data_IF_760427952125
#
_entry.id   IF_760427952125
#
_cell.length_a   1.000
_cell.length_b   1.000
_cell.length_c   1.000
_cell.angle_alpha   90.00
_cell.angle_beta   90.00
_cell.angle_gamma   90.00
#
_symmetry.space_group_name_H-M   'P 1'
#
loop_
_entity.id
_entity.type
_entity.pdbx_description
1 polymer ?
#
# COMPACT_ATOMS: atom_id res chain seq x y z
N UNK A 1 5.85 15.34 -26.94
CA UNK A 1 5.55 14.08 -27.11
C UNK A 1 4.98 13.91 -25.36
N UNK A 2 3.52 14.20 -25.01
CA UNK A 2 2.78 14.65 -23.98
C UNK A 2 3.30 12.81 -23.49
N UNK A 3 3.88 12.82 -22.40
CA UNK A 3 4.08 11.75 -21.93
C UNK A 3 3.13 12.06 -20.33
N UNK A 4 1.84 11.00 -20.55
CA UNK A 4 1.09 11.02 -19.39
C UNK A 4 0.54 9.64 -18.83
N UNK A 5 1.28 9.55 -17.50
CA UNK A 5 0.85 8.51 -16.81
C UNK A 5 -0.71 8.35 -16.40
N UNK A 6 -1.01 6.89 -17.02
CA UNK A 6 -2.11 7.14 -16.98
C UNK A 6 -2.49 5.45 -16.40
N UNK A 7 -3.47 5.06 -15.37
CA UNK A 7 -3.99 2.95 -15.26
C UNK A 7 -3.22 3.23 -14.17
N UNK A 8 -2.52 4.27 -13.53
CA UNK A 8 -2.18 3.54 -11.81
C UNK A 8 -3.10 3.57 -11.16
N UNK A 9 -3.53 2.39 -9.95
CA UNK A 9 -3.98 2.56 -8.81
C UNK A 9 -4.21 3.55 -8.02
N UNK A 10 -4.64 3.96 -6.85
CA UNK A 10 -4.09 5.23 -5.43
C UNK A 10 -3.10 4.72 -4.83
N UNK A 11 -2.82 3.44 -4.77
CA UNK A 11 -1.60 3.24 -3.67
C UNK A 11 -0.95 2.94 -4.40
N UNK A 12 -0.51 3.10 -6.08
CA UNK A 12 0.47 2.65 -7.14
C UNK A 12 1.33 4.42 -7.17
N UNK A 13 0.04 5.04 -7.23
CA UNK A 13 -0.16 6.70 -6.97
C UNK A 13 1.22 7.14 -5.43
N UNK A 14 0.71 6.37 -4.65
CA UNK A 14 1.22 6.30 -3.25
C UNK A 14 2.65 6.25 -2.92
N UNK A 15 2.82 5.03 -3.60
CA UNK A 15 4.40 4.29 -3.41
C UNK A 15 4.81 5.23 -4.76
N UNK A 16 4.74 5.67 -5.58
CA UNK A 16 5.16 6.59 -6.84
C UNK A 16 6.08 7.62 -6.26
N UNK A 17 4.44 8.66 -5.08
CA UNK A 17 4.97 9.58 -4.43
C UNK A 17 5.68 9.42 -3.20
N UNK A 18 6.21 8.42 -2.76
CA UNK A 18 6.99 8.29 -2.25
C UNK A 18 8.13 7.96 -2.09
N UNK A 19 8.62 7.14 -3.31
CA UNK A 19 9.56 6.69 -3.65
C UNK A 19 10.36 6.69 -4.98
N UNK A 20 9.31 6.90 -6.00
CA UNK A 20 10.01 6.63 -7.20
C UNK A 20 9.43 8.46 -8.09
N UNK A 21 9.31 9.17 -7.37
CA UNK A 21 9.98 10.59 -7.69
C UNK A 21 10.82 11.04 -7.68
N UNK A 22 11.89 10.97 -6.55
CA UNK A 22 13.38 11.45 -6.54
C UNK A 22 14.18 10.66 -7.56
N UNK A 23 13.92 9.65 -8.10
CA UNK A 23 14.56 8.39 -8.62
C UNK A 23 13.68 8.79 -10.50
N UNK A 24 12.81 8.88 -10.39
CA UNK A 24 12.47 8.99 -11.68
C UNK A 24 12.69 10.36 -12.70
N UNK A 25 12.38 11.34 -11.47
CA UNK A 25 12.86 12.65 -12.26
C UNK A 25 14.01 13.49 -12.34
N UNK A 26 14.93 12.40 -11.58
CA UNK A 26 16.35 13.12 -11.38
C UNK A 26 17.01 14.02 -12.61
N UNK A 27 17.18 13.37 -13.53
CA UNK A 27 17.34 14.18 -14.89
C UNK A 27 16.62 13.88 -16.25
N UNK A 28 15.56 14.49 -15.50
CA UNK A 28 14.38 14.71 -16.30
C UNK A 28 13.59 15.95 -15.91
N UNK A 29 14.36 16.80 -15.04
CA UNK A 29 13.55 18.01 -14.49
C UNK A 29 14.57 18.92 -13.92
N UNK A 30 14.89 20.18 -13.96
CA UNK A 30 15.46 21.44 -13.62
C UNK A 30 16.04 21.37 -12.29
N UNK A 31 17.29 20.82 -11.53
CA UNK A 31 17.83 20.51 -10.14
C UNK A 31 16.91 21.26 -9.12
N UNK A 32 16.58 22.41 -9.42
CA UNK A 32 15.29 23.45 -8.45
C UNK A 32 14.43 22.60 -8.07
N UNK A 33 13.64 21.91 -9.13
CA UNK A 33 11.86 21.21 -9.23
C UNK A 33 12.44 19.94 -8.89
N UNK A 34 13.12 19.50 -9.20
CA UNK A 34 13.80 17.90 -8.95
C UNK A 34 13.49 18.00 -7.19
N UNK A 35 14.65 19.30 -6.79
CA UNK A 35 14.96 18.91 -4.91
C UNK A 35 13.76 19.27 -4.49
N UNK A 36 12.92 20.26 -4.86
CA UNK A 36 11.15 20.57 -4.40
C UNK A 36 10.45 19.19 -4.22
N UNK A 37 10.50 18.50 -5.50
CA UNK A 37 9.95 17.17 -5.52
C UNK A 37 10.42 16.03 -4.80
N UNK A 38 12.17 16.16 -4.48
CA UNK A 38 12.48 14.82 -3.77
C UNK A 38 12.22 14.81 -2.28
N UNK A 39 11.92 16.52 -1.33
CA UNK A 39 11.31 17.62 -0.20
C UNK A 39 10.18 16.42 0.34
N UNK A 40 9.35 16.94 -1.07
CA UNK A 40 7.93 16.16 -0.83
C UNK A 40 7.59 14.80 -0.60
N UNK A 41 8.79 14.12 -1.60
CA UNK A 41 8.58 12.76 -1.23
C UNK A 41 8.97 12.08 0.05
N UNK A 42 10.07 12.92 0.31
CA UNK A 42 11.03 12.48 1.66
C UNK A 42 10.04 12.55 2.83
N UNK A 43 9.41 13.89 3.16
CA UNK A 43 8.23 14.12 3.66
C UNK A 43 7.03 13.03 3.61
N UNK A 44 6.18 12.71 2.44
CA UNK A 44 5.48 11.59 2.38
C UNK A 44 5.97 10.08 3.46
N UNK A 45 7.10 9.48 3.13
CA UNK A 45 8.19 8.77 3.31
C UNK A 45 8.03 8.63 4.89
N UNK A 46 8.60 9.77 5.68
CA UNK A 46 8.56 9.78 7.08
C UNK A 46 6.82 9.91 7.69
N UNK A 47 5.91 10.39 7.12
CA UNK A 47 4.70 10.09 7.32
C UNK A 47 4.06 8.88 7.50
N UNK A 48 4.40 8.14 6.38
CA UNK A 48 3.89 6.80 5.77
C UNK A 48 4.40 5.70 6.13
N UNK A 49 5.83 5.81 7.48
CA UNK A 49 6.44 4.62 7.27
C UNK A 49 5.52 3.99 8.32
N UNK A 50 5.83 2.74 8.61
CA UNK A 50 5.09 1.64 9.58
C UNK A 50 5.45 1.98 10.55
N UNK A 51 6.26 2.38 11.25
CA UNK A 51 6.88 3.04 12.27
C UNK A 51 7.05 4.60 12.51
N UNK A 52 6.12 5.09 13.40
CA UNK A 52 6.66 6.79 13.47
C UNK A 52 7.45 6.59 14.24
N UNK A 53 8.47 7.59 13.95
CA UNK A 53 8.89 8.73 14.38
C UNK A 53 8.97 9.50 15.32
N UNK A 54 8.60 10.23 16.13
CA UNK A 54 8.01 11.29 16.90
C UNK A 54 9.09 12.53 16.45
N UNK A 55 10.66 11.78 16.61
CA UNK A 55 11.10 13.26 16.67
C UNK A 55 11.43 13.48 15.24
N UNK A 56 11.16 13.26 14.32
CA UNK A 56 11.31 13.30 12.83
C UNK A 56 10.25 13.74 12.54
N UNK A 57 8.68 13.48 13.37
CA UNK A 57 7.63 13.99 12.90
C UNK A 57 7.72 15.05 13.36
N UNK A 58 8.06 16.12 14.62
CA UNK A 58 8.21 17.35 14.88
C UNK A 58 9.11 17.95 14.05
N UNK A 59 10.20 17.32 13.65
CA UNK A 59 11.32 18.15 13.06
C UNK A 59 10.45 18.71 10.92
N UNK A 60 9.56 17.62 11.11
CA UNK A 60 8.83 17.48 9.88
C UNK A 60 7.66 18.79 9.97
N UNK A 61 7.33 18.42 11.24
CA UNK A 61 5.72 19.73 11.71
C UNK A 61 6.69 21.18 11.47
N UNK A 62 8.36 21.39 12.31
CA UNK A 62 8.88 22.93 11.65
C UNK A 62 9.29 23.03 10.90
N UNK A 63 9.35 21.78 9.75
CA UNK A 63 9.75 22.27 7.91
C UNK A 63 8.76 21.85 7.08
N UNK A 64 7.29 21.61 6.96
CA UNK A 64 6.59 21.49 6.56
C UNK A 64 6.02 22.96 5.45
N UNK A 65 5.81 23.21 6.32
CA UNK A 65 5.75 25.19 5.26
C UNK A 65 6.60 25.72 4.88
N UNK A 66 7.83 25.26 4.48
CA UNK A 66 8.96 25.58 4.22
C UNK A 66 8.72 24.76 2.96
N UNK A 67 9.12 23.86 3.27
CA UNK A 67 8.05 22.35 2.03
C UNK A 67 7.25 22.78 0.81
N UNK A 68 6.39 23.23 1.59
CA UNK A 68 4.87 23.85 0.70
C UNK A 68 5.47 24.97 0.15
N UNK A 69 6.03 26.06 0.97
CA UNK A 69 6.62 27.52 -0.09
C UNK A 69 7.46 27.00 -1.52
N UNK A 70 8.04 25.96 -1.06
CA UNK A 70 9.50 25.59 -1.64
C UNK A 70 8.52 24.82 -2.97
N UNK A 71 7.59 23.90 -3.05
CA UNK A 71 6.74 23.57 -4.05
C UNK A 71 5.77 24.68 -4.85
N UNK A 72 5.43 25.92 -3.83
CA UNK A 72 4.76 26.84 -4.41
C UNK A 72 5.61 27.65 -5.35
N UNK A 73 6.72 27.95 -5.43
CA UNK A 73 7.70 28.31 -6.75
C UNK A 73 7.77 27.71 -7.91
N UNK A 74 7.45 26.19 -7.43
CA UNK A 74 7.47 25.68 -8.71
C UNK A 74 6.54 25.48 -9.37
N UNK A 75 5.36 24.99 -8.99
CA UNK A 75 3.97 25.23 -9.87
C UNK A 75 3.20 26.22 -9.31
N UNK A 76 2.53 26.49 -10.61
CA UNK A 76 1.69 27.48 -10.90
C UNK A 76 0.24 27.87 -9.89
N UNK A 77 0.16 28.74 -9.03
CA UNK A 77 -1.02 29.38 -8.13
C UNK A 77 -2.02 28.46 -8.29
N UNK A 78 -2.45 28.43 -9.47
CA UNK A 78 -3.77 27.35 -10.19
C UNK A 78 -3.55 25.82 -9.61
N UNK A 79 -2.97 25.39 -9.57
CA UNK A 79 -2.43 24.39 -8.67
C UNK A 79 -2.55 23.91 -7.17
N UNK A 80 -2.39 25.24 -6.33
CA UNK A 80 -3.04 25.29 -5.14
C UNK A 80 -4.31 25.69 -4.64
N UNK A 81 -5.09 24.46 -4.72
CA UNK A 81 -6.35 24.86 -4.08
C UNK A 81 -5.97 24.02 -2.50
N UNK A 82 -7.79 24.07 -1.72
CA UNK A 82 -7.63 23.29 -0.69
C UNK A 82 -7.35 22.35 0.11
N UNK A 83 -6.58 21.23 -1.16
CA UNK A 83 -6.16 20.14 -0.78
C UNK A 83 -5.03 20.14 -0.58
N UNK A 84 -3.60 20.63 -1.37
CA UNK A 84 -2.66 20.43 -1.12
C UNK A 84 -2.03 21.15 0.22
N UNK A 85 -2.97 22.37 1.20
CA UNK A 85 -2.85 22.81 1.80
C UNK A 85 -3.33 22.31 3.29
N UNK A 86 -4.01 20.97 2.60
CA UNK A 86 -3.91 19.85 3.94
C UNK A 86 -2.53 19.24 4.47
N UNK A 87 -1.58 18.81 3.52
CA UNK A 87 -0.65 18.66 3.35
C UNK A 87 0.41 19.44 5.06
N UNK A 88 0.16 20.37 4.79
CA UNK A 88 0.88 21.17 6.04
C UNK A 88 0.16 20.43 7.49
N UNK A 89 -1.19 20.20 7.58
CA UNK A 89 -1.95 19.31 8.65
C UNK A 89 -1.30 18.09 9.19
N UNK A 90 -0.99 17.21 8.16
CA UNK A 90 -0.47 15.76 8.39
C UNK A 90 0.81 15.51 8.95
N UNK A 91 1.88 16.07 9.46
CA UNK A 91 2.66 16.18 10.51
C UNK A 91 2.14 15.67 11.54
N UNK A 92 1.67 17.17 11.86
CA UNK A 92 0.25 17.04 13.62
C UNK A 92 -0.16 16.27 13.55
N UNK A 93 -1.28 15.55 12.66
CA UNK A 93 -2.27 14.79 12.45
C UNK A 93 -1.55 13.11 12.88
N UNK A 94 -0.05 12.98 12.19
CA UNK A 94 0.65 11.69 12.47
C UNK A 94 1.16 11.94 13.54
N UNK A 95 1.48 12.76 14.87
CA UNK A 95 2.25 13.30 15.66
C UNK A 95 0.83 12.60 16.80
N UNK A 96 -0.17 13.29 16.98
CA UNK A 96 -1.67 12.79 17.61
C UNK A 96 -2.38 11.55 17.34
N UNK A 97 -2.56 11.34 15.82
CA UNK A 97 -2.80 9.87 15.91
C UNK A 97 -2.06 8.86 15.74
N UNK A 98 -1.07 8.95 15.47
CA UNK A 98 0.05 7.99 15.19
C UNK A 98 0.22 6.98 13.47
N UNK A 99 0.55 6.22 13.44
CA UNK A 99 0.93 5.92 11.92
C UNK A 99 -0.51 5.54 11.35
N UNK A 100 0.33 6.46 10.09
CA UNK A 100 -1.15 6.71 9.10
C UNK A 100 -1.77 5.81 8.76
N UNK A 101 -1.14 4.34 8.61
CA UNK A 101 -1.71 3.06 7.63
C UNK A 101 -2.96 2.41 8.67
N UNK A 102 -2.81 2.77 9.50
CA UNK A 102 -4.53 2.75 10.81
C UNK A 102 -5.64 3.53 10.35
N UNK A 103 -5.27 4.79 9.78
CA UNK A 103 -6.50 5.72 9.10
C UNK A 103 -6.19 6.36 7.88
N UNK A 104 -5.56 6.02 7.21
CA UNK A 104 -5.97 5.89 5.70
C UNK A 104 -7.33 5.16 5.47
N UNK A 105 -7.93 5.66 3.86
CA UNK A 105 -9.39 4.98 3.88
C UNK A 105 -9.14 4.09 3.04
N UNK A 106 -7.95 3.39 2.82
CA UNK A 106 -7.56 2.11 1.40
C UNK A 106 -8.57 0.79 2.47
N UNK A 107 -7.59 0.65 3.88
CA UNK A 107 -8.97 -0.16 4.55
C UNK A 107 -10.10 -0.58 4.63
N UNK A 108 -10.73 0.91 4.69
CA UNK A 108 -11.78 0.61 5.03
C UNK A 108 -12.73 0.45 3.69
N UNK A 109 -12.62 1.05 2.43
CA UNK A 109 -12.81 0.67 1.22
C UNK A 109 -12.45 -0.41 0.90
N UNK A 110 -11.55 -0.99 0.85
CA UNK A 110 -11.38 -2.37 0.89
C UNK A 110 -12.36 -3.63 1.92
N UNK A 111 -12.54 -3.06 2.96
CA UNK A 111 -13.49 -3.75 3.65
C UNK A 111 -15.17 -3.49 3.14
N UNK A 112 -15.50 -2.06 3.15
CA UNK A 112 -17.01 -1.76 2.22
C UNK A 112 -16.95 -3.24 1.14
N UNK A 113 -15.74 -2.93 0.15
CA UNK A 113 -16.21 -3.50 -0.91
C UNK A 113 -16.09 -5.21 -0.62
N UNK A 114 -15.44 -5.36 0.57
CA UNK A 114 -15.94 -6.94 0.52
C UNK A 114 -17.31 -7.29 1.12
N UNK A 115 -18.19 -5.98 1.57
CA UNK A 115 -19.09 -6.36 2.12
C UNK A 115 -20.16 -6.46 1.29
N UNK A 116 -20.05 -5.38 0.39
CA UNK A 116 -20.58 -4.90 -1.00
C UNK A 116 -21.28 -5.84 -1.65
N UNK A 117 -19.90 -7.40 -2.12
CA UNK A 117 -19.98 -8.19 -2.41
C UNK A 117 -20.85 -9.42 -1.53
N UNK A 118 -21.48 -9.10 -0.17
CA UNK A 118 -22.28 -10.37 0.13
C UNK A 118 -23.69 -9.74 0.37
N UNK A 119 -24.11 -8.38 -0.39
CA UNK A 119 -25.76 -8.02 -0.53
C UNK A 119 -25.90 -9.09 -1.39
N UNK A 120 -26.60 -9.97 -1.36
CA UNK A 120 -27.31 -10.97 -2.61
C UNK A 120 -28.94 -10.28 -2.65
N UNK A 121 -29.32 -10.20 -1.52
CA UNK A 121 -31.07 -9.60 -1.48
C UNK A 121 -30.82 -7.42 -1.60
N UNK A 122 -30.95 -6.86 -2.27
CA UNK A 122 -30.70 -5.53 -2.52
C UNK A 122 -32.55 -4.79 -1.52
N UNK A 123 -33.38 -5.63 -1.41
CA UNK A 123 -34.67 -5.55 -0.36
C UNK A 123 -34.08 -5.63 0.87
N UNK A 124 -33.34 -6.01 1.33
CA UNK A 124 -32.89 -6.08 2.59
C UNK A 124 -31.29 -6.28 2.84
N UNK A 125 -30.72 -5.28 2.64
CA UNK A 125 -28.96 -5.29 2.61
C UNK A 125 -28.15 -5.85 3.60
N UNK A 126 -28.56 -5.05 4.73
CA UNK A 126 -28.27 -5.71 6.02
C UNK A 126 -28.14 -7.05 6.60
N UNK A 127 -29.66 -7.35 6.43
CA UNK A 127 -29.85 -8.76 6.88
C UNK A 127 -28.93 -10.29 5.95
N UNK A 128 -28.90 -9.25 4.16
CA UNK A 128 -28.09 -10.22 3.51
C UNK A 128 -26.44 -10.17 3.87
N UNK A 129 -25.87 -9.05 4.38
CA UNK A 129 -25.06 -8.84 4.62
C UNK A 129 -24.74 -9.54 5.64
N UNK A 130 -25.21 -10.05 7.32
CA UNK A 130 -25.40 -11.00 8.15
C UNK A 130 -25.25 -11.75 7.69
N UNK A 131 -26.30 -12.46 7.17
CA UNK A 131 -26.44 -13.61 6.72
C UNK A 131 -24.83 -14.63 5.87
N UNK A 132 -24.76 -13.82 5.36
CA UNK A 132 -22.99 -13.86 4.31
C UNK A 132 -22.27 -13.90 4.70
N UNK A 133 -21.97 -13.09 6.25
CA UNK A 133 -21.19 -13.32 7.11
C UNK A 133 -21.24 -14.17 8.38
N UNK A 134 -22.49 -14.33 8.66
CA UNK A 134 -22.80 -15.75 9.36
C UNK A 134 -22.10 -17.43 8.79
N UNK A 135 -22.27 -17.19 7.27
CA UNK A 135 -22.11 -18.67 6.76
C UNK A 135 -20.51 -18.46 6.44
N UNK A 136 -19.52 -17.44 5.97
CA UNK A 136 -18.43 -17.22 6.21
C UNK A 136 -17.73 -17.68 7.51
N UNK A 137 -18.22 -17.58 8.71
CA UNK A 137 -17.65 -17.14 9.95
C UNK A 137 -17.85 -19.01 10.35
N UNK A 138 -18.89 -19.56 9.92
CA UNK A 138 -19.23 -20.90 9.98
C UNK A 138 -18.08 -22.03 9.19
N UNK A 139 -17.85 -21.39 7.98
CA UNK A 139 -17.15 -22.03 7.18
C UNK A 139 -15.41 -21.69 7.77
N UNK A 140 -15.38 -20.66 8.26
CA UNK A 140 -14.25 -20.36 8.80
C UNK A 140 -13.27 -21.34 10.13
N UNK A 141 -14.89 -21.40 11.38
CA UNK A 141 -15.00 -22.22 12.51
C UNK A 141 -14.53 -24.00 11.68
N UNK A 142 -15.58 -24.27 11.01
CA UNK A 142 -15.65 -25.60 10.34
C UNK A 142 -14.28 -26.08 9.94
N UNK A 143 -13.16 -25.10 9.58
CA UNK A 143 -12.20 -25.45 8.44
C UNK A 143 -11.17 -25.81 9.37
N UNK A 144 -10.99 -25.81 10.48
CA UNK A 144 -10.14 -26.48 11.75
C UNK A 144 -10.59 -27.76 12.24
N UNK A 145 -11.64 -28.60 11.98
CA UNK A 145 -12.40 -30.24 12.16
C UNK A 145 -11.45 -30.41 10.86
N UNK A 146 -11.50 -30.18 9.36
CA UNK A 146 -11.11 -30.87 8.34
C UNK A 146 -9.62 -30.89 8.34
N UNK A 147 -9.21 -32.24 7.56
CA UNK A 147 -8.47 -32.36 7.54
C UNK A 147 -7.15 -31.22 6.64
N UNK A 148 -5.77 -31.38 6.29
CA UNK A 148 -5.12 -30.40 5.82
C UNK A 148 -5.53 -30.35 4.32
N UNK A 149 -5.34 -31.26 3.66
CA UNK A 149 -5.96 -31.60 2.26
C UNK A 149 -7.10 -31.28 1.50
N UNK A 150 -8.61 -31.11 2.66
CA UNK A 150 -9.15 -30.35 2.61
C UNK A 150 -9.60 -28.74 1.69
N UNK A 151 -9.94 -28.59 1.03
CA UNK A 151 -10.00 -27.29 0.20
C UNK A 151 -11.14 -26.55 1.00
N UNK A 152 -10.87 -25.66 2.26
CA UNK A 152 -11.72 -24.55 2.78
C UNK A 152 -11.43 -23.18 2.26
N UNK A 153 -12.49 -22.49 2.28
CA UNK A 153 -12.38 -20.52 2.26
C UNK A 153 -10.51 -20.47 3.02
N UNK A 154 -10.59 -20.39 4.29
CA UNK A 154 -9.42 -20.42 4.88
C UNK A 154 -8.07 -20.77 4.18
N UNK A 155 -7.86 -21.82 3.73
CA UNK A 155 -6.74 -22.20 3.04
C UNK A 155 -6.79 -21.66 1.41
N UNK A 156 -7.46 -20.78 1.04
CA UNK A 156 -7.54 -20.89 -0.33
C UNK A 156 -6.52 -19.29 0.04
N UNK A 157 -5.44 -19.40 -0.70
CA UNK A 157 -4.42 -18.17 -1.24
C UNK A 157 -4.93 -17.25 -1.52
N UNK A 158 -4.44 -15.95 -1.03
CA UNK A 158 -5.12 -14.50 -1.63
C UNK A 158 -4.83 -14.34 -2.93
N UNK A 159 -5.41 -13.30 -3.69
CA UNK A 159 -4.93 -13.03 -4.89
C UNK A 159 -3.52 -12.53 -5.17
N UNK A 160 -3.53 -12.06 -4.30
CA UNK A 160 -2.08 -11.54 -3.96
C UNK A 160 -0.64 -12.15 -3.31
N UNK A 161 -1.60 -13.24 -3.01
CA UNK A 161 -0.17 -14.29 -1.99
C UNK A 161 0.69 -14.44 -2.99
N UNK A 162 1.79 -13.59 -2.97
CA UNK A 162 3.30 -14.69 -4.05
C UNK A 162 4.10 -15.70 -2.93
N UNK A 163 2.77 -16.05 -2.00
CA UNK A 163 3.29 -17.44 -1.17
C UNK A 163 3.51 -18.89 -2.46
N UNK A 164 4.89 -18.89 -2.71
CA UNK A 164 5.37 -20.03 -3.28
C UNK A 164 4.95 -21.26 -2.39
N UNK A 165 4.21 -22.24 -3.54
CA UNK A 165 4.34 -23.95 -3.84
C UNK A 165 6.03 -23.89 -2.75
N UNK A 166 5.79 -24.12 -1.39
CA UNK A 166 6.99 -24.09 -0.85
C UNK A 166 7.03 -25.63 -0.63
N UNK A 167 5.29 -25.99 -0.65
CA UNK A 167 5.04 -27.47 -0.08
C UNK A 167 5.39 -28.42 -1.53
N UNK A 168 6.13 -27.50 -3.00
CA UNK A 168 6.12 -28.57 -4.14
C UNK A 168 7.68 -28.62 -4.29
N UNK A 169 8.29 -27.79 -3.57
CA UNK A 169 9.70 -27.72 -3.79
C UNK A 169 10.68 -29.05 -2.96
N UNK A 170 10.32 -29.89 -2.21
CA UNK A 170 11.36 -30.87 -1.53
C UNK A 170 11.41 -32.09 -2.45
N UNK A 171 10.50 -32.22 -3.94
CA UNK A 171 10.75 -33.04 -4.87
C UNK A 171 11.64 -32.53 -6.39
N UNK A 172 12.08 -31.46 -6.66
CA UNK A 172 12.64 -30.65 -7.16
C UNK A 172 13.80 -29.76 -7.29
N UNK A 173 14.68 -30.90 -6.69
CA UNK A 173 15.71 -30.35 -6.37
C UNK A 173 16.84 -30.21 -8.02
N UNK A 174 16.91 -29.81 -9.02
CA UNK A 174 17.75 -29.73 -10.00
C UNK A 174 19.16 -29.20 -10.21
N UNK A 175 19.73 -29.33 -8.78
CA UNK A 175 20.88 -29.30 -8.61
C UNK A 175 21.75 -30.71 -7.86
N UNK A 176 21.11 -31.95 -7.73
CA UNK A 176 22.09 -33.15 -7.77
C UNK A 176 22.30 -33.28 -9.17
N UNK A 177 23.35 -32.86 -9.55
CA UNK A 177 24.44 -33.46 -10.86
C UNK A 177 25.64 -34.34 -10.16
N UNK A 178 26.00 -35.67 -9.86
CA UNK A 178 27.47 -36.07 -9.22
C UNK A 178 27.95 -35.79 -10.65
N UNK A 179 28.93 -35.04 -10.63
CA UNK A 179 30.21 -34.92 -11.59
C UNK A 179 30.88 -36.73 -11.37
N UNK A 180 31.19 -36.83 -12.24
CA UNK A 180 31.86 -38.16 -12.97
C UNK A 180 33.02 -38.77 -12.10
N UNK A 181 32.94 -39.50 -11.77
CA UNK A 181 34.65 -40.62 -11.43
C UNK A 181 34.06 -41.80 -12.43
N UNK A 182 35.10 -41.96 -12.94
CA UNK A 182 35.34 -42.64 -13.65
C UNK A 182 37.08 -42.46 -14.53
N UNK A 183 38.36 -42.57 -13.78
CA UNK A 183 39.58 -43.73 -13.79
C UNK A 183 39.60 -43.94 -14.99
N UNK A 184 40.69 -44.34 -15.45
CA UNK A 184 41.42 -44.48 -16.89
C UNK A 184 41.53 -43.39 -17.59
#
# INVERSE_FOLDING_TARGET
>A
MELRLHGMKSHDCHIFMQKLIPVAFREMVPKHVWSTLTEVSLMFQVLCSTTLDIRKVQELEDSVAVIMWNLGKVFPLAFFNSMEHLILHLPYEARVGGPVQYRWMYPFERFLHELKKKVKNKAHVEASMVEAYIVEEIGWFTSHYFEPHVTCKRRRPSRNDDLTREHERISRDIFNHPSVQVVL
#
